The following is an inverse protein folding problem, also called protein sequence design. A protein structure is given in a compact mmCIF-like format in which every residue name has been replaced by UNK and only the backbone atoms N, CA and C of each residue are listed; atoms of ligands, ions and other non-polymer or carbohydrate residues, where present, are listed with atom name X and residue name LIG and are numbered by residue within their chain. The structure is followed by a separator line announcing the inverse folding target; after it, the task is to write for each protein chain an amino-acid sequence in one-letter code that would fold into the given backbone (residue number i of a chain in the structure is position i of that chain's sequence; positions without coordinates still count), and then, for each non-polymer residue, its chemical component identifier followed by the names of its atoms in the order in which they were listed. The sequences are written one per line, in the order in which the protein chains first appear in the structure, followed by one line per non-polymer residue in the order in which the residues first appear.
data_IF_366092416886
#
_entry.id   IF_366092416886
#
_cell.length_a   1.000
_cell.length_b   1.000
_cell.length_c   1.000
_cell.angle_alpha   90.00
_cell.angle_beta   90.00
_cell.angle_gamma   90.00
#
_symmetry.space_group_name_H-M   'P 1'
#
loop_
_entity.id
_entity.type
_entity.pdbx_description
1 polymer ?
#
# COMPACT_ATOMS: atom_id res chain seq x y z
N UNK A 1 2.75 2.65 9.21
CA UNK A 1 2.93 2.15 8.06
C UNK A 1 4.41 1.67 7.86
N UNK A 2 5.49 2.76 7.74
CA UNK A 2 6.79 2.46 7.96
C UNK A 2 7.38 1.59 8.86
N UNK A 3 6.74 1.57 9.82
CA UNK A 3 7.69 0.39 11.23
C UNK A 3 6.90 -0.82 10.82
N UNK A 4 5.59 -0.93 10.44
CA UNK A 4 5.42 -2.29 9.78
C UNK A 4 6.09 -2.89 8.06
N UNK A 5 6.18 -2.10 7.68
CA UNK A 5 6.96 -2.58 6.33
C UNK A 5 8.30 -2.94 6.77
N UNK A 6 8.98 -2.09 7.68
CA UNK A 6 10.26 -2.24 8.21
C UNK A 6 10.48 -3.69 9.05
N UNK A 7 9.26 -4.02 10.05
CA UNK A 7 9.54 -5.28 10.66
C UNK A 7 9.19 -6.64 9.77
N UNK A 8 8.16 -6.25 8.67
CA UNK A 8 8.29 -7.38 7.48
C UNK A 8 9.30 -7.78 6.66
N UNK A 9 10.08 -6.37 6.34
CA UNK A 9 12.13 -6.54 5.75
C UNK A 9 12.49 -7.57 6.62
N UNK A 10 12.56 -7.25 7.99
CA UNK A 10 13.42 -7.82 9.11
C UNK A 10 12.91 -9.03 9.08
N UNK A 11 11.96 -9.46 8.95
CA UNK A 11 11.66 -10.83 9.51
C UNK A 11 11.79 -11.76 8.21
N UNK A 12 12.16 -11.53 7.18
CA UNK A 12 12.92 -12.12 5.98
C UNK A 12 11.00 -12.68 5.63
N UNK A 13 10.08 -12.27 5.41
CA UNK A 13 8.49 -12.80 5.44
C UNK A 13 8.24 -12.17 3.93
N UNK A 14 8.97 -11.20 3.56
CA UNK A 14 8.56 -10.55 2.24
C UNK A 14 8.82 -11.60 1.06
N UNK A 15 9.87 -12.25 0.84
CA UNK A 15 10.08 -13.43 -0.30
C UNK A 15 9.92 -15.00 0.06
N UNK A 16 8.30 -14.85 -0.26
CA UNK A 16 8.18 -16.68 0.16
C UNK A 16 8.37 -17.28 -1.20
N UNK A 17 9.42 -18.92 -1.22
CA UNK A 17 9.29 -19.17 -2.33
C UNK A 17 7.98 -19.69 -3.64
N UNK A 18 6.92 -19.31 -2.91
CA UNK A 18 5.74 -19.44 -3.72
C UNK A 18 5.49 -18.83 -4.64
N UNK A 19 5.13 -19.26 -6.20
CA UNK A 19 4.98 -18.74 -7.10
C UNK A 19 4.16 -17.41 -7.19
N UNK A 20 2.79 -18.35 -6.60
CA UNK A 20 1.44 -17.24 -6.27
C UNK A 20 1.56 -15.90 -5.71
N UNK A 21 2.61 -16.36 -4.46
CA UNK A 21 2.67 -14.91 -3.54
C UNK A 21 3.61 -14.02 -4.36
N UNK A 22 5.10 -14.27 -5.46
CA UNK A 22 5.53 -13.41 -6.10
C UNK A 22 4.72 -13.07 -7.19
N UNK A 23 4.25 -13.55 -7.67
CA UNK A 23 3.03 -13.40 -8.42
C UNK A 23 1.78 -11.68 -8.42
N UNK A 24 1.24 -12.07 -7.43
CA UNK A 24 0.70 -11.07 -6.17
C UNK A 24 1.28 -10.07 -5.86
N UNK A 25 2.10 -9.98 -5.13
CA UNK A 25 3.25 -9.12 -5.17
C UNK A 25 3.98 -7.95 -6.21
N UNK A 26 4.12 -8.92 -7.01
CA UNK A 26 4.46 -8.58 -8.53
C UNK A 26 3.48 -7.22 -9.26
N UNK A 27 2.10 -7.95 -9.37
CA UNK A 27 0.81 -7.04 -9.81
C UNK A 27 0.97 -5.84 -8.78
N UNK A 28 1.04 -6.23 -7.40
CA UNK A 28 0.67 -5.23 -6.40
C UNK A 28 2.13 -3.98 -6.82
N UNK A 29 2.72 -4.39 -7.55
CA UNK A 29 4.45 -3.96 -7.45
C UNK A 29 3.85 -2.65 -9.04
N UNK A 30 3.24 -3.24 -9.56
CA UNK A 30 3.24 -2.96 -11.11
C UNK A 30 1.69 -1.41 -10.65
N UNK A 31 0.58 -1.96 -9.96
CA UNK A 31 -0.33 -1.08 -9.58
C UNK A 31 0.54 -0.36 -8.57
N UNK A 32 1.39 0.06 -7.57
CA UNK A 32 1.79 1.10 -7.00
C UNK A 32 2.55 1.94 -8.07
N UNK A 33 3.39 1.14 -9.18
CA UNK A 33 4.23 2.32 -10.31
C UNK A 33 3.39 2.64 -10.57
N UNK A 34 2.63 2.62 -11.70
CA UNK A 34 1.59 2.85 -12.30
C UNK A 34 0.82 4.57 -11.82
N UNK A 35 -0.12 3.97 -10.43
CA UNK A 35 -0.08 4.78 -9.37
C UNK A 35 0.57 6.17 -8.78
N UNK A 36 1.97 5.79 -8.84
CA UNK A 36 3.16 6.41 -8.83
C UNK A 36 3.32 7.61 -9.75
N UNK A 37 3.47 6.80 -10.98
CA UNK A 37 3.85 7.80 -12.15
C UNK A 37 2.41 8.12 -12.46
N UNK A 38 1.11 7.87 -12.54
CA UNK A 38 0.22 8.96 -12.66
C UNK A 38 0.01 10.25 -11.83
N UNK A 39 0.57 9.87 -10.56
CA UNK A 39 -0.17 10.74 -9.59
C UNK A 39 1.21 11.79 -9.54
N UNK A 40 2.57 11.65 -10.44
CA UNK A 40 3.82 12.78 -10.33
C UNK A 40 4.49 12.89 -9.10
N UNK A 41 4.94 13.67 -8.70
CA UNK A 41 5.85 14.34 -7.43
C UNK A 41 5.15 15.42 -6.59
N UNK A 42 3.39 15.16 -6.55
CA UNK A 42 2.63 15.74 -5.66
C UNK A 42 3.07 15.38 -4.55
N UNK A 43 3.25 13.52 -4.37
CA UNK A 43 3.01 12.83 -2.94
C UNK A 43 3.95 13.23 -1.38
N UNK A 44 4.66 13.87 -1.61
CA UNK A 44 5.75 14.20 -0.59
C UNK A 44 5.01 14.91 0.56
N UNK A 45 3.85 14.73 0.44
CA UNK A 45 3.06 14.68 2.04
C UNK A 45 2.79 13.85 2.83
N UNK A 46 3.81 14.15 4.19
CA UNK A 46 4.31 13.38 5.35
C UNK A 46 2.58 13.40 6.29
N UNK A 47 1.85 14.95 6.28
CA UNK A 47 0.86 14.66 6.56
C UNK A 47 -0.27 14.35 5.19
N UNK A 48 -1.42 14.29 6.11
CA UNK A 48 -2.50 13.48 5.20
C UNK A 48 -2.86 15.25 4.34
N UNK A 49 -2.16 16.08 3.94
CA UNK A 49 -2.70 17.53 3.20
C UNK A 49 -3.23 17.36 2.14
N UNK A 50 -4.50 18.00 1.48
CA UNK A 50 -4.72 18.56 0.29
C UNK A 50 -3.32 18.84 -0.37
N UNK A 51 -2.76 17.89 -1.65
CA UNK A 51 -1.91 18.63 -2.58
C UNK A 51 -2.97 19.63 -3.49
N UNK A 52 -2.01 20.84 -3.70
CA UNK A 52 -2.00 21.98 -4.46
C UNK A 52 -2.63 21.47 -5.94
N UNK A 53 -3.82 21.18 -6.32
CA UNK A 53 -3.95 21.34 -8.05
C UNK A 53 -4.77 20.28 -8.43
N UNK A 54 -5.83 19.76 -7.28
CA UNK A 54 -7.00 19.20 -7.75
C UNK A 54 -6.78 17.65 -7.90
N UNK A 55 -7.99 16.82 -7.88
CA UNK A 55 -7.94 15.47 -8.11
C UNK A 55 -7.59 14.15 -9.44
N UNK A 56 -6.77 13.50 -9.26
CA UNK A 56 -5.83 13.02 -10.12
C UNK A 56 -7.23 12.04 -11.05
N UNK A 57 -8.08 12.10 -11.68
CA UNK A 57 -8.81 11.26 -11.92
C UNK A 57 -8.63 10.05 -13.35
N UNK A 58 -7.24 10.27 -13.90
CA UNK A 58 -7.01 9.20 -15.40
C UNK A 58 -5.81 8.32 -14.37
N UNK A 59 -5.51 6.93 -15.41
CA UNK A 59 -4.87 6.20 -15.12
C UNK A 59 -5.48 5.08 -14.06
N UNK A 60 -5.04 4.83 -13.26
CA UNK A 60 -5.60 3.49 -12.07
C UNK A 60 -6.11 4.50 -11.28
N UNK A 61 -6.36 5.92 -11.07
CA UNK A 61 -7.27 6.21 -10.58
C UNK A 61 -8.21 6.83 -10.91
N UNK A 62 -8.86 6.61 -12.45
CA UNK A 62 -10.15 5.97 -12.71
C UNK A 62 -11.18 4.41 -12.15
N UNK A 63 -9.92 3.91 -11.96
CA UNK A 63 -10.51 2.69 -11.01
C UNK A 63 -11.27 2.34 -9.96
N UNK A 64 -10.01 3.01 -9.05
CA UNK A 64 -9.59 2.66 -7.58
C UNK A 64 -9.31 3.87 -6.83
N UNK A 65 -10.05 4.41 -6.21
CA UNK A 65 -9.73 5.94 -5.53
C UNK A 65 -8.59 5.91 -4.92
N UNK A 66 -7.82 4.96 -4.12
CA UNK A 66 -6.31 4.94 -3.73
C UNK A 66 -5.54 3.74 -3.80
N UNK A 67 -5.46 3.96 -5.37
CA UNK A 67 -4.63 2.56 -5.95
C UNK A 67 -3.31 2.29 -5.28
N UNK A 68 -2.78 3.33 -4.78
CA UNK A 68 -1.35 3.21 -3.80
C UNK A 68 -1.17 2.49 -2.79
N UNK A 69 -2.50 2.73 -1.83
CA UNK A 69 -2.71 1.81 -0.72
C UNK A 69 -3.53 0.55 -0.71
N UNK A 70 -3.93 0.54 -1.99
CA UNK A 70 -4.20 -0.99 -2.81
C UNK A 70 -3.38 -1.93 -2.92
N UNK A 71 -2.12 -1.23 -3.75
CA UNK A 71 -0.70 -1.81 -3.49
C UNK A 71 -0.37 -2.22 -2.73
N UNK A 72 -0.09 -1.46 -1.04
CA UNK A 72 0.31 -1.58 -0.41
C UNK A 72 -0.17 -2.23 0.13
N UNK A 73 -1.52 -2.41 0.67
CA UNK A 73 -2.77 -3.78 1.56
C UNK A 73 -2.40 -4.97 0.83
N UNK A 74 -2.12 -4.88 -0.87
CA UNK A 74 -1.98 -6.03 -1.42
C UNK A 74 -0.81 -7.26 -1.43
N UNK A 75 0.90 -6.48 -1.55
CA UNK A 75 1.44 -6.59 -1.14
C UNK A 75 1.84 -7.07 0.04
N UNK A 76 0.71 -6.58 1.44
CA UNK A 76 1.04 -6.46 3.14
C UNK A 76 0.85 -7.86 3.00
N UNK A 77 -0.77 -8.43 2.55
CA UNK A 77 -1.46 -9.54 3.08
C UNK A 77 -1.14 -10.30 2.26
N UNK A 78 -0.35 -10.42 0.86
CA UNK A 78 0.38 -11.38 0.24
C UNK A 78 1.71 -11.91 1.12
N UNK A 79 2.52 -10.85 1.69
CA UNK A 79 3.56 -11.51 2.38
C UNK A 79 3.39 -12.03 4.02
N UNK A 80 1.97 -11.88 4.44
CA UNK A 80 1.40 -12.26 6.02
C UNK A 80 0.45 -13.47 5.68
N UNK A 81 0.09 -13.57 4.27
CA UNK A 81 -0.33 -15.00 3.88
C UNK A 81 0.63 -15.93 4.10
N UNK A 82 1.70 -15.42 3.36
CA UNK A 82 3.03 -16.40 2.88
C UNK A 82 3.45 -17.03 4.24
N UNK A 83 3.75 -15.90 5.15
CA UNK A 83 4.28 -16.91 6.43
C UNK A 83 3.30 -16.22 7.43
N UNK A 84 2.19 -17.18 7.89
CA UNK A 84 1.05 -16.77 8.86
C UNK A 84 1.69 -17.17 10.06
N UNK A 85 1.62 -16.41 11.16
CA UNK A 85 2.18 -16.18 12.70
C UNK A 85 1.42 -15.22 13.16
N UNK A 86 1.01 -14.71 14.35
CA UNK A 86 0.83 -14.16 14.84
C UNK A 86 1.24 -12.70 14.82
N UNK A 87 2.25 -12.89 14.86
CA UNK A 87 3.66 -11.50 14.80
C UNK A 87 2.83 -11.15 13.33
N UNK A 88 3.02 -11.46 12.47
CA UNK A 88 3.08 -11.10 10.93
C UNK A 88 1.46 -10.63 10.74
N UNK A 89 0.64 -11.63 11.27
CA UNK A 89 -0.55 -10.97 11.36
C UNK A 89 -0.96 -9.71 12.25
N UNK A 90 -0.11 -9.29 13.39
CA UNK A 90 -0.55 -8.09 14.15
C UNK A 90 0.47 -7.15 13.26
N UNK A 91 1.51 -7.36 12.61
CA UNK A 91 2.33 -6.15 11.87
C UNK A 91 1.52 -6.24 10.30
N UNK A 92 0.67 -6.97 9.75
CA UNK A 92 -0.61 -6.66 8.51
C UNK A 92 -1.47 -5.90 9.00
N UNK A 93 -1.70 -6.53 10.23
CA UNK A 93 -3.14 -5.52 10.67
C UNK A 93 -2.63 -3.71 10.82
N UNK A 94 -1.72 -3.71 11.68
CA UNK A 94 -1.45 -2.68 11.92
C UNK A 94 -0.87 -1.59 10.79
N UNK A 95 -0.68 -2.66 9.55
CA UNK A 95 -0.21 -1.64 7.99
C UNK A 95 -1.49 -1.07 7.60
N UNK A 96 -2.42 -2.38 7.50
CA UNK A 96 -3.67 -2.15 6.78
C UNK A 96 -4.53 -0.96 7.58
N UNK A 97 -4.57 -0.89 9.14
CA UNK A 97 -5.47 -0.70 9.93
C UNK A 97 -5.29 0.96 9.65
N UNK A 98 -3.57 0.97 9.96
CA UNK A 98 -3.12 2.53 9.25
C UNK A 98 -3.28 3.36 7.97
N UNK A 99 -3.55 2.34 6.79
CA UNK A 99 -3.44 2.92 5.78
C UNK A 99 -5.33 3.27 5.66
N UNK A 100 -5.96 2.50 6.01
CA UNK A 100 -7.47 2.78 6.60
C UNK A 100 -8.15 3.74 7.09
N UNK A 101 -6.88 4.71 8.60
CA UNK A 101 -7.23 5.45 8.65
C UNK A 101 -6.64 6.80 7.98
N UNK A 102 -5.82 6.71 7.38
CA UNK A 102 -5.28 7.85 6.51
C UNK A 102 -6.35 7.57 4.99
N UNK A 103 -6.60 6.91 4.59
CA UNK A 103 -8.11 7.17 4.01
C UNK A 103 -9.26 7.39 4.09
N UNK A 104 -9.52 7.94 5.46
CA UNK A 104 -10.93 8.03 6.47
C UNK A 104 -10.13 9.85 6.66
N UNK A 105 -8.94 10.41 6.66
CA UNK A 105 -8.74 11.57 6.87
C UNK A 105 -8.86 11.97 6.09
N UNK A 106 -7.72 11.41 4.54
CA UNK A 106 -7.97 12.15 3.30
C UNK A 106 -9.40 12.44 2.46
N UNK A 107 -10.15 11.24 2.81
CA UNK A 107 -11.76 11.05 2.02
C UNK A 107 -12.64 12.51 3.34
N UNK A 108 -12.05 12.74 4.00
CA UNK A 108 -12.82 13.82 4.96
C UNK A 108 -12.37 15.65 4.55
N UNK A 109 -10.63 15.03 4.04
CA UNK A 109 -9.85 16.47 3.91
C UNK A 109 -10.23 17.05 2.45
N UNK A 110 -10.91 16.28 1.62
CA UNK A 110 -11.21 16.14 0.17
C UNK A 110 -12.52 17.33 0.19
#
# INVERSE_FOLDING_TARGET
MIGGLVGLLAMHAIFSPSAWVIAIQVVALLLGVWARVTFGRRSYHVAANPTEGGLVTWGPYRYIRHPIYTAICLATLAGVGAHWSLKTGVCGGVVVGSLVMRIFCEERLL
#
